data_IF_034944335711
#
_entry.id   IF_034944335711
#
_cell.length_a   1.000
_cell.length_b   1.000
_cell.length_c   1.000
_cell.angle_alpha   90.00
_cell.angle_beta   90.00
_cell.angle_gamma   90.00
#
_symmetry.space_group_name_H-M   'P 1'
#
loop_
_entity.id
_entity.type
_entity.pdbx_description
1 polymer ?
#
# COMPACT_ATOMS: atom_id res chain seq x y z
N UNK A 1 24.25 12.24 -9.81
CA UNK A 1 23.67 10.92 -9.98
C UNK A 1 22.27 11.07 -9.47
N UNK A 2 20.80 11.13 -9.95
CA UNK A 2 20.21 11.76 -9.63
C UNK A 2 18.96 10.85 -9.32
N UNK A 3 18.24 10.12 -8.30
CA UNK A 3 17.41 9.13 -7.94
C UNK A 3 15.68 10.05 -8.66
N UNK A 4 15.34 9.24 -9.46
CA UNK A 4 14.38 9.29 -10.63
C UNK A 4 12.97 8.77 -9.27
N UNK A 5 12.11 9.31 -9.50
CA UNK A 5 10.25 8.77 -9.19
C UNK A 5 9.70 9.19 -10.55
N UNK A 6 9.02 8.32 -10.73
CA UNK A 6 7.69 8.02 -11.31
C UNK A 6 6.43 8.94 -11.06
N UNK A 7 6.34 9.84 -12.05
CA UNK A 7 5.50 11.18 -11.42
C UNK A 7 4.33 10.36 -11.58
N UNK A 8 3.46 9.21 -12.22
CA UNK A 8 2.55 8.81 -12.34
C UNK A 8 2.02 7.89 -10.96
N UNK A 9 2.98 6.93 -10.47
CA UNK A 9 2.64 5.88 -9.48
C UNK A 9 3.88 6.26 -8.43
N UNK A 10 4.65 7.22 -8.36
CA UNK A 10 5.85 7.52 -7.39
C UNK A 10 6.68 7.26 -6.95
N UNK A 11 6.86 5.56 -7.83
CA UNK A 11 7.80 4.67 -7.28
C UNK A 11 9.17 5.45 -7.61
N UNK A 12 10.18 4.90 -6.69
CA UNK A 12 11.72 5.54 -7.05
C UNK A 12 12.54 4.79 -8.26
N UNK A 13 13.11 5.04 -8.64
CA UNK A 13 14.30 4.39 -10.11
C UNK A 13 15.46 4.56 -9.32
N UNK A 14 16.13 3.87 -10.43
CA UNK A 14 18.22 3.51 -9.80
C UNK A 14 18.45 5.34 -10.50
N UNK A 15 19.72 5.50 -9.17
CA UNK A 15 20.67 6.49 -9.65
C UNK A 15 21.35 6.78 -10.58
N UNK A 16 20.77 7.86 -11.76
CA UNK A 16 21.40 7.40 -13.04
C UNK A 16 21.30 8.56 -13.91
N UNK A 17 21.95 9.25 -14.38
CA UNK A 17 22.55 10.79 -15.17
C UNK A 17 20.99 11.32 -16.09
N UNK A 18 20.19 10.05 -16.46
CA UNK A 18 18.78 10.53 -17.35
C UNK A 18 17.78 9.64 -17.05
N UNK A 19 16.62 10.07 -16.46
CA UNK A 19 15.62 8.98 -16.20
C UNK A 19 15.24 7.66 -17.03
N UNK A 20 14.99 6.77 -16.77
CA UNK A 20 14.28 5.78 -17.32
C UNK A 20 13.28 6.39 -18.60
N UNK A 21 13.52 5.19 -19.80
CA UNK A 21 12.71 5.73 -20.89
C UNK A 21 11.27 5.44 -20.11
N UNK A 22 11.19 4.31 -19.27
CA UNK A 22 9.63 3.65 -19.19
C UNK A 22 9.73 3.56 -17.97
N UNK A 23 8.71 3.54 -16.89
CA UNK A 23 8.22 2.63 -15.76
C UNK A 23 7.31 1.53 -15.93
N UNK A 24 8.15 0.51 -15.57
CA UNK A 24 7.98 -0.75 -16.25
C UNK A 24 6.35 -1.58 -15.16
N UNK A 25 6.20 -0.28 -14.08
CA UNK A 25 4.83 -0.40 -13.13
C UNK A 25 4.34 0.08 -14.02
N UNK A 26 4.04 1.33 -13.85
CA UNK A 26 2.64 1.92 -15.43
C UNK A 26 2.97 1.55 -16.70
N UNK A 27 3.42 0.99 -17.23
CA UNK A 27 3.40 0.22 -18.18
C UNK A 27 2.92 -0.80 -18.23
N UNK A 28 2.31 -1.65 -16.95
CA UNK A 28 1.71 -2.74 -17.00
C UNK A 28 -0.16 -2.81 -17.14
N UNK A 29 -0.55 -3.38 -17.47
CA UNK A 29 -2.01 -3.23 -17.35
C UNK A 29 -2.74 -2.60 -15.99
N UNK A 30 -2.27 -3.18 -14.89
CA UNK A 30 -2.51 -2.58 -13.76
C UNK A 30 -2.56 -1.07 -13.76
N UNK A 31 -1.56 -0.42 -14.10
CA UNK A 31 -1.47 0.99 -14.49
C UNK A 31 -1.92 1.77 -15.78
N UNK A 32 -1.39 2.77 -15.67
CA UNK A 32 -1.61 3.14 -16.84
C UNK A 32 0.02 4.44 -17.16
N UNK A 33 0.73 4.13 -18.60
CA UNK A 33 0.74 6.11 -18.65
C UNK A 33 0.23 7.21 -19.36
N UNK A 34 -0.30 8.06 -18.76
CA UNK A 34 -0.53 9.27 -18.97
C UNK A 34 -0.86 9.45 -20.69
N UNK A 35 -1.77 9.93 -21.20
CA UNK A 35 -1.52 10.19 -22.55
C UNK A 35 -0.17 11.65 -22.88
N UNK A 36 -0.31 12.19 -22.06
CA UNK A 36 0.89 13.23 -22.22
C UNK A 36 2.33 12.61 -21.84
N UNK A 37 2.74 10.92 -21.49
CA UNK A 37 3.72 10.33 -21.62
C UNK A 37 3.97 10.46 -20.26
N UNK A 38 5.31 9.27 -20.29
CA UNK A 38 5.93 9.64 -18.75
C UNK A 38 6.93 10.58 -18.36
N UNK A 39 6.42 11.15 -17.77
CA UNK A 39 6.96 11.56 -16.61
C UNK A 39 8.05 11.43 -15.26
N UNK A 40 9.13 12.15 -14.68
CA UNK A 40 10.22 11.69 -13.79
C UNK A 40 10.02 13.20 -13.27
N UNK A 41 10.73 13.04 -12.15
CA UNK A 41 10.15 14.07 -10.77
C UNK A 41 11.24 13.69 -9.76
N UNK A 42 12.08 14.39 -8.65
CA UNK A 42 12.59 14.41 -8.04
C UNK A 42 12.74 15.04 -6.82
N UNK A 43 13.30 14.33 -5.61
CA UNK A 43 12.93 14.94 -4.37
C UNK A 43 13.24 16.63 -4.52
N UNK A 44 14.70 16.43 -4.65
CA UNK A 44 14.47 18.30 -4.68
C UNK A 44 13.97 19.33 -6.09
N UNK A 45 13.36 18.75 -7.05
CA UNK A 45 12.28 19.34 -8.00
C UNK A 45 11.33 19.63 -6.93
N UNK A 46 10.52 17.78 -6.62
CA UNK A 46 9.30 18.39 -6.15
C UNK A 46 9.27 19.59 -4.45
N UNK A 47 10.31 19.35 -3.98
CA UNK A 47 10.66 20.82 -2.91
C UNK A 47 10.56 21.72 -3.67
N UNK A 48 11.03 22.13 -4.62
CA UNK A 48 10.80 23.24 -5.32
C UNK A 48 9.66 23.39 -5.93
N UNK A 49 8.71 22.87 -6.12
CA UNK A 49 7.94 22.74 -6.81
C UNK A 49 6.64 23.20 -5.47
N UNK A 50 7.18 23.31 -4.45
CA UNK A 50 6.10 23.26 -3.03
C UNK A 50 5.94 22.18 -2.53
N UNK A 51 5.56 21.09 -2.58
CA UNK A 51 5.21 19.91 -2.10
C UNK A 51 5.57 19.31 -0.87
N UNK A 52 5.14 19.24 0.10
CA UNK A 52 5.36 19.63 1.49
C UNK A 52 4.72 18.04 1.85
N UNK A 53 5.35 17.07 3.24
CA UNK A 53 4.59 16.44 3.68
C UNK A 53 3.76 16.87 4.79
N UNK A 54 2.78 16.00 5.09
CA UNK A 54 1.74 16.30 6.36
C UNK A 54 1.62 14.81 6.93
N UNK A 55 1.74 15.16 9.12
CA UNK A 55 1.98 13.68 9.21
C UNK A 55 1.10 14.25 10.57
N UNK A 56 -0.23 12.93 10.65
CA UNK A 56 -1.30 13.06 10.87
C UNK A 56 -2.07 12.03 12.20
N UNK A 57 -1.94 12.03 13.48
CA UNK A 57 -2.32 10.87 13.82
C UNK A 57 -3.99 10.53 13.64
N UNK A 58 -3.87 9.14 12.92
CA UNK A 58 -5.30 8.70 12.90
C UNK A 58 -5.76 7.85 13.99
N UNK A 59 -5.31 7.16 15.27
CA UNK A 59 -5.81 6.60 15.86
C UNK A 59 -4.29 6.37 16.74
N UNK A 60 -4.11 5.88 18.57
CA UNK A 60 -3.27 5.92 18.81
C UNK A 60 -2.16 4.73 18.45
N UNK A 61 -1.02 5.36 18.09
CA UNK A 61 -0.12 4.48 17.55
C UNK A 61 0.11 4.20 16.26
N UNK A 62 -1.12 5.05 15.54
CA UNK A 62 -1.05 5.06 14.19
C UNK A 62 -1.15 6.51 13.63
N UNK A 63 -0.45 6.82 12.37
CA UNK A 63 -0.14 8.07 12.09
C UNK A 63 -0.38 7.69 10.06
N UNK A 64 -1.27 8.71 9.57
CA UNK A 64 -1.11 8.74 8.76
C UNK A 64 0.29 9.86 7.71
N UNK A 65 1.07 10.01 7.05
CA UNK A 65 1.95 10.49 6.19
C UNK A 65 1.06 10.71 4.60
N UNK A 66 0.83 12.16 4.45
CA UNK A 66 0.11 12.47 3.08
C UNK A 66 1.28 13.49 2.71
N UNK A 67 0.99 13.94 1.23
CA UNK A 67 1.89 14.76 0.30
C UNK A 67 0.98 15.79 -0.15
N UNK A 68 1.11 16.82 -0.06
CA UNK A 68 0.47 18.01 -0.63
C UNK A 68 1.05 19.27 -1.48
N UNK A 69 0.88 19.25 -2.44
CA UNK A 69 -0.03 18.57 -3.19
C UNK A 69 -0.12 17.63 -3.64
N UNK A 70 -1.55 16.79 -3.88
CA UNK A 70 -0.96 15.33 -4.57
C UNK A 70 -0.51 15.10 -5.23
N UNK A 71 0.81 14.15 -5.31
CA UNK A 71 1.30 13.28 -5.28
C UNK A 71 1.13 11.60 -5.82
N UNK A 72 1.49 11.82 -7.64
CA UNK A 72 0.96 10.62 -8.09
C UNK A 72 -0.49 9.76 -8.03
N UNK A 73 -0.71 9.07 -7.20
CA UNK A 73 -1.73 8.58 -6.85
C UNK A 73 -2.22 8.86 -5.73
N UNK A 74 -1.92 9.87 -4.93
CA UNK A 74 -2.64 10.25 -3.84
C UNK A 74 -2.72 9.41 -2.54
N UNK A 75 -1.70 8.35 -2.42
CA UNK A 75 -2.44 7.53 -1.34
C UNK A 75 -1.32 7.81 -0.34
N UNK A 76 -1.83 7.39 1.16
CA UNK A 76 -1.32 8.19 2.39
C UNK A 76 -0.07 7.05 2.59
N UNK A 77 1.02 7.16 3.65
CA UNK A 77 2.24 6.45 4.16
C UNK A 77 1.03 6.14 5.59
N UNK A 78 1.23 5.02 6.19
CA UNK A 78 0.93 4.71 7.87
C UNK A 78 2.26 4.35 8.29
N UNK A 79 2.04 4.80 9.31
CA UNK A 79 3.17 4.64 10.01
C UNK A 79 2.50 4.12 11.52
N UNK A 80 2.74 2.78 12.00
CA UNK A 80 1.99 1.77 13.05
C UNK A 80 3.41 1.67 13.98
N UNK A 81 3.35 2.25 15.06
CA UNK A 81 4.27 2.27 16.07
C UNK A 81 3.61 0.75 17.00
N UNK A 82 4.83 0.20 17.19
CA UNK A 82 4.52 -1.08 18.08
C UNK A 82 5.75 -1.34 19.16
N UNK A 83 5.78 -1.90 19.99
CA UNK A 83 6.96 -2.33 21.34
C UNK A 83 8.03 -2.16 20.66
N UNK A 84 8.17 -3.13 19.53
CA UNK A 84 9.23 -3.22 18.83
C UNK A 84 9.63 -2.75 18.14
N UNK A 85 9.63 -1.51 17.86
CA UNK A 85 9.97 -0.28 16.83
C UNK A 85 8.23 -0.57 15.34
N UNK A 86 8.96 0.61 14.66
CA UNK A 86 7.66 1.29 13.75
C UNK A 86 7.98 0.44 12.30
N UNK A 87 6.56 0.59 11.73
CA UNK A 87 6.46 0.29 10.51
C UNK A 87 6.09 1.39 9.76
N UNK A 88 6.75 1.80 8.74
CA UNK A 88 6.00 2.93 7.57
C UNK A 88 5.72 1.62 6.65
N UNK A 89 4.19 1.79 6.58
CA UNK A 89 3.37 0.68 5.41
C UNK A 89 3.44 1.84 4.25
N UNK A 90 3.32 1.57 2.44
CA UNK A 90 3.29 2.14 1.89
C UNK A 90 3.41 3.16 1.96
N UNK A 91 5.25 3.69 1.69
CA UNK A 91 5.58 4.84 1.97
C UNK A 91 5.67 5.91 0.87
N UNK A 92 5.09 7.31 1.35
CA UNK A 92 5.04 8.26 0.08
C UNK A 92 6.13 8.15 -0.68
N UNK A 93 5.98 9.00 -2.17
CA UNK A 93 7.23 9.26 -2.78
C UNK A 93 7.63 10.22 -2.64
N UNK A 94 7.22 11.08 -2.18
CA UNK A 94 8.36 12.50 -1.23
C UNK A 94 8.36 12.30 0.05
N UNK A 95 9.26 12.89 0.34
CA UNK A 95 10.02 12.71 2.15
C UNK A 95 10.42 14.41 2.52
N UNK A 96 10.24 15.06 3.26
CA UNK A 96 10.91 15.93 3.81
C UNK A 96 11.52 16.14 4.73
N UNK A 97 12.47 17.39 5.46
CA UNK A 97 12.35 17.20 6.78
C UNK A 97 11.20 17.40 7.76
N UNK A 98 10.08 18.18 7.90
CA UNK A 98 9.21 17.61 8.08
C UNK A 98 8.44 16.23 9.07
N UNK A 99 8.36 15.18 7.99
CA UNK A 99 8.11 13.88 7.85
C UNK A 99 9.42 13.33 8.41
N UNK A 100 10.17 13.34 8.19
CA UNK A 100 11.67 12.75 9.04
C UNK A 100 11.64 13.27 10.05
N UNK A 101 11.40 14.23 10.36
CA UNK A 101 11.56 14.69 12.26
C UNK A 101 9.95 14.26 12.96
N UNK A 102 9.43 14.61 12.51
CA UNK A 102 7.83 13.64 12.90
C UNK A 102 8.18 12.52 13.31
N UNK A 103 9.11 11.39 12.12
CA UNK A 103 8.95 10.33 12.35
C UNK A 103 9.95 9.87 12.97
N UNK A 104 11.10 10.85 13.43
CA UNK A 104 12.43 10.59 14.38
C UNK A 104 11.48 10.48 15.27
N UNK A 105 11.11 11.57 15.71
CA UNK A 105 10.22 12.00 17.32
C UNK A 105 9.22 10.64 17.88
N UNK A 106 8.51 10.38 17.12
CA UNK A 106 7.73 8.86 17.14
C UNK A 106 8.80 7.72 17.38
N UNK A 107 10.05 7.56 17.18
CA UNK A 107 10.90 6.59 17.45
C UNK A 107 11.73 5.86 16.13
N UNK A 108 11.79 6.88 14.96
CA UNK A 108 12.03 6.13 13.90
C UNK A 108 11.45 5.19 12.71
N UNK A 109 11.91 4.42 12.70
CA UNK A 109 11.42 2.79 11.21
C UNK A 109 12.40 1.63 12.10
N UNK A 110 11.63 0.87 12.30
CA UNK A 110 12.46 -0.60 12.28
C UNK A 110 12.16 -0.87 10.85
N UNK A 111 10.91 -0.88 9.81
CA UNK A 111 10.88 -1.58 8.54
C UNK A 111 9.98 -0.73 7.91
N UNK A 112 10.03 -1.14 6.47
CA UNK A 112 9.36 -0.19 5.66
C UNK A 112 8.95 -1.13 4.48
N UNK A 113 7.47 -1.25 4.43
CA UNK A 113 6.99 -2.21 3.16
C UNK A 113 5.46 -1.79 2.96
N UNK A 114 5.30 -2.11 1.48
CA UNK A 114 3.78 -1.77 0.88
C UNK A 114 3.06 -3.04 0.39
N UNK A 115 1.80 -2.63 0.12
CA UNK A 115 1.09 -3.71 0.08
C UNK A 115 1.00 -4.42 -1.36
N UNK A 116 1.77 -4.00 -1.89
CA UNK A 116 1.99 -4.47 -3.53
C UNK A 116 3.49 -3.13 -4.45
N UNK A 117 3.33 -3.56 -5.59
CA UNK A 117 4.18 -2.41 -6.23
C UNK A 117 4.04 -0.80 -6.13
N UNK A 118 2.78 -0.95 -6.50
CA UNK A 118 2.35 0.69 -6.71
C UNK A 118 2.57 1.14 -6.09
N UNK A 119 2.61 1.04 -4.57
CA UNK A 119 2.73 1.44 -3.15
C UNK A 119 4.05 1.59 -2.60
N UNK A 120 5.01 1.14 -3.04
CA UNK A 120 6.56 1.12 -2.52
C UNK A 120 7.17 2.97 -2.57
N UNK A 121 6.32 3.24 -3.43
CA UNK A 121 7.05 4.74 -3.31
C UNK A 121 8.51 5.05 -3.43
N UNK A 122 9.16 5.91 -2.30
CA UNK A 122 10.13 6.38 -1.91
C UNK A 122 10.80 5.49 -0.57
N UNK A 123 10.66 3.81 -0.60
CA UNK A 123 11.12 3.20 0.39
C UNK A 123 12.47 3.13 0.41
N UNK A 124 13.05 2.89 0.10
CA UNK A 124 14.70 3.09 -0.52
C UNK A 124 15.58 4.48 0.56
N UNK A 125 14.77 5.05 0.01
CA UNK A 125 15.09 6.85 0.41
C UNK A 125 14.49 6.83 1.51
N UNK A 126 13.30 6.17 2.33
CA UNK A 126 12.97 5.80 3.31
C UNK A 126 13.70 5.75 5.03
N UNK A 127 14.07 4.02 4.00
CA UNK A 127 14.73 3.29 4.96
C UNK A 127 16.49 3.86 5.04
N UNK A 128 17.09 4.58 4.17
CA UNK A 128 18.27 5.41 4.24
C UNK A 128 18.59 6.59 5.03
N UNK A 129 16.98 7.21 5.13
CA UNK A 129 16.92 8.47 6.11
C UNK A 129 17.40 7.69 7.65
N UNK A 130 16.71 6.73 7.54
CA UNK A 130 16.47 5.67 9.76
C UNK A 130 17.60 4.61 9.21
N UNK A 131 19.23 4.78 9.33
CA UNK A 131 20.14 3.89 9.52
C UNK A 131 19.65 2.65 8.64
N UNK A 132 19.08 2.33 7.20
CA UNK A 132 19.16 1.67 6.22
C UNK A 132 17.90 0.32 7.17
N UNK A 133 16.82 1.12 7.58
CA UNK A 133 15.89 0.45 7.88
C UNK A 133 15.49 -0.99 6.78
N UNK A 134 15.49 -2.68 7.46
CA UNK A 134 14.93 -2.95 6.10
C UNK A 134 13.78 -2.91 4.54
N UNK A 135 13.65 -2.73 3.78
CA UNK A 135 12.42 -2.72 3.08
C UNK A 135 11.77 -4.10 2.81
N UNK A 136 10.84 -4.72 3.09
CA UNK A 136 10.27 -5.75 3.11
C UNK A 136 9.58 -6.09 2.26
N UNK A 137 9.58 -6.70 0.84
CA UNK A 137 9.05 -6.76 -0.39
C UNK A 137 8.75 -8.39 -0.86
N UNK A 138 7.28 -8.37 -1.22
CA UNK A 138 6.82 -10.04 -1.56
C UNK A 138 8.43 -10.81 -2.35
N UNK A 139 8.29 -11.84 -1.91
CA UNK A 139 8.77 -12.47 -3.08
C UNK A 139 8.52 -12.97 -5.00
N UNK A 140 6.98 -12.85 -4.26
CA UNK A 140 6.32 -13.13 -5.73
C UNK A 140 6.41 -11.96 -6.47
N UNK A 141 6.24 -10.78 -6.22
CA UNK A 141 6.51 -9.55 -6.49
C UNK A 141 8.30 -8.79 -7.07
N UNK A 142 8.97 -9.68 -6.65
CA UNK A 142 10.54 -9.14 -7.26
C UNK A 142 11.00 -8.77 -8.44
N UNK A 143 10.27 -9.11 -9.35
CA UNK A 143 10.24 -8.40 -10.47
C UNK A 143 9.80 -7.12 -11.03
N UNK A 144 9.27 -6.45 -9.67
CA UNK A 144 8.70 -5.12 -9.82
C UNK A 144 9.55 -3.86 -8.73
N UNK A 145 10.74 -4.36 -8.83
CA UNK A 145 11.24 -3.88 -7.78
C UNK A 145 11.87 -3.08 -9.14
N UNK A 146 12.06 -1.82 -9.08
CA UNK A 146 12.23 -0.52 -9.80
C UNK A 146 13.62 -0.46 -9.52
N UNK A 147 13.95 -0.50 -8.57
CA UNK A 147 15.57 0.41 -7.94
C UNK A 147 16.27 -0.53 -6.72
N UNK A 148 16.95 -1.44 -7.44
CA UNK A 148 17.86 -2.10 -6.31
C UNK A 148 18.99 -2.05 -5.37
N UNK A 149 19.05 -2.60 -3.94
CA UNK A 149 19.19 -1.90 -2.61
C UNK A 149 19.45 -3.28 -1.90
N UNK A 150 20.53 -3.12 -1.21
CA UNK A 150 20.83 -3.83 -0.21
C UNK A 150 19.94 -3.93 0.83
N UNK A 151 19.18 -2.99 1.20
CA UNK A 151 18.32 -2.90 2.29
C UNK A 151 17.09 -3.75 1.78
N UNK A 152 16.81 -4.08 0.68
CA UNK A 152 15.53 -5.21 0.45
C UNK A 152 15.66 -6.56 1.02
N UNK A 153 14.59 -6.77 1.76
CA UNK A 153 14.81 -8.55 1.84
C UNK A 153 13.46 -8.74 1.68
N UNK A 154 13.85 -9.80 0.77
CA UNK A 154 12.60 -10.73 0.43
C UNK A 154 11.65 -11.42 1.30
N UNK A 155 10.13 -11.67 1.52
CA UNK A 155 9.10 -12.73 2.43
C UNK A 155 8.03 -13.21 1.52
N UNK A 156 7.58 -14.09 2.16
CA UNK A 156 6.80 -14.87 1.37
C UNK A 156 5.59 -15.69 2.30
N UNK A 157 4.56 -15.77 2.30
CA UNK A 157 3.31 -16.09 2.91
C UNK A 157 2.98 -15.45 3.82
N UNK A 158 3.22 -15.96 5.30
CA UNK A 158 3.11 -15.20 6.62
C UNK A 158 4.27 -14.99 7.07
N UNK A 159 4.52 -13.89 6.88
CA UNK A 159 5.82 -13.47 8.37
C UNK A 159 5.15 -12.45 9.46
N UNK A 160 5.37 -12.71 10.66
CA UNK A 160 5.00 -11.64 11.61
C UNK A 160 6.27 -10.69 11.60
N UNK A 161 6.41 -9.62 11.46
CA UNK A 161 7.77 -8.83 11.48
C UNK A 161 8.08 -7.41 12.82
N UNK A 162 7.12 -7.88 13.42
CA UNK A 162 7.41 -6.78 14.72
C UNK A 162 6.16 -7.25 15.35
N UNK A 163 6.24 -7.23 16.96
CA UNK A 163 5.22 -7.71 18.00
C UNK A 163 3.56 -7.59 17.74
N UNK A 164 3.19 -7.95 17.78
CA UNK A 164 1.53 -7.75 17.08
C UNK A 164 1.28 -7.15 15.64
N UNK A 165 2.44 -7.49 14.96
CA UNK A 165 2.28 -6.81 13.46
C UNK A 165 2.74 -8.17 12.29
N UNK A 166 2.00 -8.48 11.56
CA UNK A 166 1.99 -9.68 10.70
C UNK A 166 1.82 -9.18 9.54
N UNK A 167 2.75 -9.69 8.12
CA UNK A 167 2.64 -9.28 6.92
C UNK A 167 1.68 -10.79 6.74
N UNK A 168 0.87 -10.65 5.53
CA UNK A 168 -0.70 -12.01 4.97
C UNK A 168 -0.28 -11.50 3.35
N UNK A 169 0.49 -12.40 3.02
CA UNK A 169 0.26 -12.74 1.27
C UNK A 169 -0.93 -13.17 0.77
N UNK A 170 -1.61 -12.38 0.38
CA UNK A 170 -3.25 -12.89 -0.30
C UNK A 170 -2.90 -13.12 -1.65
N UNK A 171 -1.83 -12.17 -2.45
CA UNK A 171 -2.23 -12.17 -4.00
C UNK A 171 -3.39 -11.44 -4.34
N UNK A 172 -3.82 -11.96 -5.92
CA UNK A 172 -4.75 -11.07 -6.17
C UNK A 172 -4.14 -9.78 -7.32
N UNK A 173 -4.59 -8.62 -6.78
CA UNK A 173 -3.88 -7.49 -7.94
C UNK A 173 -2.59 -7.50 -7.95
N UNK A 174 -1.66 -8.10 -7.38
CA UNK A 174 -0.53 -8.71 -7.84
C UNK A 174 -0.16 -9.90 -7.14
N UNK A 175 0.94 -10.17 -7.81
CA UNK A 175 0.95 -11.86 -7.12
C UNK A 175 1.68 -12.33 -5.12
N UNK A 176 2.43 -10.87 -5.05
CA UNK A 176 2.73 -11.15 -3.99
C UNK A 176 2.08 -9.96 -2.82
N UNK A 177 0.54 -8.88 -3.46
CA UNK A 177 -0.39 -8.77 -2.71
C UNK A 177 -0.65 -9.00 -1.59
N UNK A 178 -0.38 -8.46 -0.45
CA UNK A 178 -0.41 -8.22 1.10
C UNK A 178 -1.39 -7.62 1.62
N UNK A 179 -1.67 -7.67 3.18
CA UNK A 179 -1.99 -7.39 3.84
C UNK A 179 -1.23 -7.25 5.45
N UNK A 180 -1.11 -6.00 5.93
CA UNK A 180 -0.46 -5.79 7.17
C UNK A 180 -1.76 -6.40 8.29
N UNK A 181 -1.72 -6.96 9.10
CA UNK A 181 -2.37 -7.40 10.35
C UNK A 181 -1.58 -6.85 11.41
N UNK A 182 -2.42 -5.74 12.37
CA UNK A 182 -2.10 -5.01 13.29
C UNK A 182 -3.08 -5.23 14.84
N UNK A 183 -2.57 -6.25 15.34
CA UNK A 183 -3.58 -6.77 16.57
C UNK A 183 -3.77 -5.90 17.46
N UNK A 184 -3.05 -4.79 18.09
CA UNK A 184 -3.11 -3.89 19.04
C UNK A 184 -4.12 -2.95 18.37
N UNK A 185 -4.59 -2.81 16.87
CA UNK A 185 -5.06 -1.87 16.37
C UNK A 185 -6.44 -1.76 17.10
N UNK A 186 -6.95 -0.77 16.16
CA UNK A 186 -8.57 -0.09 16.52
C UNK A 186 -9.41 -0.56 18.38
N UNK A 187 -7.96 -0.43 19.36
CA UNK A 187 -8.22 -0.32 20.67
C UNK A 187 -8.26 -1.82 20.81
N UNK A 188 -7.61 -2.86 20.39
CA UNK A 188 -7.01 -3.81 20.78
C UNK A 188 -8.23 -5.14 19.92
N UNK A 189 -8.56 -4.82 19.05
CA UNK A 189 -9.62 -5.40 18.34
C UNK A 189 -9.09 -5.90 16.93
N UNK A 190 -7.82 -5.22 16.71
CA UNK A 190 -7.14 -5.57 15.66
C UNK A 190 -7.70 -5.02 14.26
N UNK A 191 -6.85 -4.66 13.41
CA UNK A 191 -7.04 -3.59 12.09
C UNK A 191 -5.93 -4.36 11.53
N UNK A 192 -6.95 -4.20 9.98
CA UNK A 192 -5.98 -4.29 8.61
C UNK A 192 -5.61 -2.99 7.73
N UNK A 193 -4.31 -3.21 7.33
CA UNK A 193 -3.90 -2.33 6.26
C UNK A 193 -3.67 -3.21 5.32
N UNK A 194 -4.06 -2.20 4.01
CA UNK A 194 -5.06 -3.38 2.78
C UNK A 194 -4.36 -2.63 1.64
N UNK A 195 -4.59 -1.54 1.34
CA UNK A 195 -3.81 -1.23 0.22
C UNK A 195 -5.11 -1.53 -0.97
N UNK A 196 -4.37 -1.62 -1.98
CA UNK A 196 -4.77 -2.36 -3.00
C UNK A 196 -5.50 -3.78 -2.56
N UNK A 197 -4.65 -4.52 -2.16
CA UNK A 197 -5.47 -6.26 -1.87
C UNK A 197 -6.73 -6.05 -1.80
N UNK A 198 -7.53 -4.77 -0.52
CA UNK A 198 -8.86 -4.93 -0.61
C UNK A 198 -8.99 -3.21 -0.29
N UNK A 199 -9.42 -3.31 -1.32
CA UNK A 199 -9.68 -1.49 -1.22
C UNK A 199 -11.20 -1.08 -1.22
N UNK A 200 -11.54 0.30 0.16
CA UNK A 200 -12.58 0.58 0.31
C UNK A 200 -13.53 0.92 -0.73
N UNK A 201 -14.90 0.67 -0.73
CA UNK A 201 -15.75 1.40 -1.58
C UNK A 201 -16.34 2.64 -1.51
N UNK A 202 -16.37 3.32 -2.50
CA UNK A 202 -16.71 4.23 -2.42
C UNK A 202 -17.98 4.93 -1.05
N UNK A 203 -18.72 4.25 -1.05
CA UNK A 203 -19.88 4.26 -0.02
C UNK A 203 -19.38 4.02 1.29
N UNK A 204 -18.48 2.90 1.51
CA UNK A 204 -18.01 3.26 2.77
C UNK A 204 -18.57 2.14 3.53
N UNK A 205 -19.33 1.18 2.81
CA UNK A 205 -20.14 0.60 3.41
C UNK A 205 -19.88 -0.85 2.61
N UNK A 206 -19.28 -0.85 1.39
CA UNK A 206 -18.58 -1.97 0.79
C UNK A 206 -16.60 -2.34 0.55
N UNK A 207 -16.15 -3.50 -0.02
CA UNK A 207 -14.76 -3.53 -0.31
C UNK A 207 -14.63 -4.09 -1.65
N UNK A 208 -13.58 -3.42 -2.12
CA UNK A 208 -13.65 -4.28 -3.53
C UNK A 208 -11.97 -4.64 -4.17
N UNK A 209 -11.90 -6.00 -5.13
CA UNK A 209 -11.06 -6.73 -4.92
C UNK A 209 -10.51 -6.31 -6.81
N UNK A 210 -9.84 -5.52 -7.52
CA UNK A 210 -9.48 -6.05 -8.92
C UNK A 210 -7.97 -6.48 -9.06
N UNK A 211 -7.67 -6.83 -10.09
CA UNK A 211 -6.84 -6.49 -11.10
C UNK A 211 -6.34 -5.54 -11.58
N UNK A 212 -6.69 -4.68 -11.68
CA UNK A 212 -6.83 -3.59 -12.19
C UNK A 212 -7.56 -2.46 -11.50
N UNK A 213 -7.74 -1.60 -10.71
CA UNK A 213 -8.57 -0.62 -10.57
C UNK A 213 -9.14 0.75 -11.41
N UNK A 214 -7.70 1.02 -12.05
CA UNK A 214 -7.88 2.34 -13.11
C UNK A 214 -8.52 1.72 -14.41
N UNK A 215 -8.49 0.26 -15.14
CA UNK A 215 -8.61 -0.21 -16.31
C UNK A 215 -9.99 -0.89 -15.82
N UNK A 216 -10.34 -1.34 -14.51
CA UNK A 216 -11.54 -1.92 -13.93
C UNK A 216 -11.86 -3.47 -14.15
N UNK A 217 -10.27 -4.40 -14.21
CA UNK A 217 -10.43 -5.10 -14.32
C UNK A 217 -10.45 -6.13 -12.96
N UNK A 218 -11.40 -7.32 -12.94
CA UNK A 218 -11.90 -7.92 -12.00
C UNK A 218 -11.44 -9.08 -11.58
N UNK A 219 -11.27 -9.33 -10.63
CA UNK A 219 -10.20 -10.97 -9.92
C UNK A 219 -11.32 -11.96 -10.07
N UNK A 220 -10.68 -12.82 -10.49
CA UNK A 220 -11.44 -13.75 -10.65
C UNK A 220 -12.10 -14.64 -9.16
N UNK A 221 -12.78 -15.73 -9.32
CA UNK A 221 -13.62 -16.37 -7.79
C UNK A 221 -11.78 -17.05 -6.93
N UNK A 222 -11.41 -17.43 -7.76
CA UNK A 222 -10.37 -18.50 -7.28
C UNK A 222 -9.77 -17.04 -6.17
N UNK A 223 -8.95 -16.08 -6.91
CA UNK A 223 -8.38 -15.29 -6.34
C UNK A 223 -9.20 -14.53 -5.48
N UNK A 224 -10.29 -14.42 -5.30
CA UNK A 224 -11.24 -13.61 -4.09
C UNK A 224 -11.77 -14.97 -2.54
N UNK A 225 -11.74 -15.82 -2.82
CA UNK A 225 -11.58 -16.72 -2.10
C UNK A 225 -9.96 -17.06 -1.45
N UNK A 226 -9.25 -16.95 -1.84
CA UNK A 226 -7.71 -17.14 -1.50
C UNK A 226 -7.74 -15.54 -0.75
N UNK A 227 -8.25 -14.34 -0.97
CA UNK A 227 -7.83 -13.63 -0.15
C UNK A 227 -8.75 -13.36 1.05
N UNK A 228 -10.39 -14.13 1.30
CA UNK A 228 -10.79 -14.35 2.39
C UNK A 228 -10.23 -15.19 3.11
N UNK A 229 -9.66 -16.62 2.75
CA UNK A 229 -8.52 -17.98 3.21
C UNK A 229 -7.73 -17.21 4.04
N UNK A 230 -7.15 -16.27 3.18
CA UNK A 230 -5.49 -15.94 3.95
C UNK A 230 -5.81 -14.74 5.31
N UNK A 231 -6.80 -14.18 5.19
CA UNK A 231 -7.09 -13.04 6.45
C UNK A 231 -8.35 -13.44 7.50
N UNK A 232 -8.77 -15.05 7.17
CA UNK A 232 -9.81 -15.39 7.89
C UNK A 232 -9.28 -15.64 9.30
N UNK A 233 -7.90 -16.51 9.54
CA UNK A 233 -7.77 -16.17 10.99
C UNK A 233 -7.31 -15.34 12.10
N UNK A 234 -7.39 -14.15 11.25
CA UNK A 234 -7.18 -12.66 11.94
C UNK A 234 -8.13 -11.57 11.86
N UNK A 235 -8.55 -11.75 13.89
CA UNK A 235 -9.81 -10.71 14.73
C UNK A 235 -9.14 -9.62 13.33
N UNK A 236 -9.72 -8.54 13.38
CA UNK A 236 -9.90 -7.41 13.04
C UNK A 236 -11.48 -6.87 13.14
N UNK A 237 -11.39 -5.24 13.27
CA UNK A 237 -12.60 -4.70 12.92
C UNK A 237 -12.70 -3.53 12.67
N UNK A 238 -11.19 -3.12 12.09
CA UNK A 238 -10.66 -1.63 11.16
C UNK A 238 -10.52 -1.71 10.24
N UNK A 239 -10.28 -1.57 9.00
CA UNK A 239 -9.81 -1.64 7.86
C UNK A 239 -8.98 -0.35 7.40
N UNK A 240 -7.87 0.27 6.93
CA UNK A 240 -7.13 1.04 6.95
C UNK A 240 -6.61 0.82 4.94
N UNK A 241 -7.52 1.16 3.96
CA UNK A 241 -7.03 1.05 2.65
C UNK A 241 -5.64 2.40 1.84
N UNK A 242 -5.56 1.88 1.27
CA UNK A 242 -4.98 3.38 0.88
C UNK A 242 -4.96 4.97 1.17
N UNK A 243 -6.50 5.40 0.71
CA UNK A 243 -7.13 6.07 0.79
C UNK A 243 -8.26 6.82 1.48
N UNK A 244 -8.89 5.43 2.11
CA UNK A 244 -9.86 5.37 3.25
C UNK A 244 -9.72 4.43 4.52
N UNK A 245 -10.68 4.47 5.38
CA UNK A 245 -10.64 3.81 6.41
C UNK A 245 -11.99 3.21 6.60
N UNK A 246 -12.75 2.23 6.99
CA UNK A 246 -13.78 1.31 7.54
C UNK A 246 -13.36 1.46 9.11
N UNK A 247 -13.96 1.84 9.81
CA UNK A 247 -14.25 2.63 11.32
C UNK A 247 -14.16 1.39 12.22
N UNK A 248 -15.18 0.75 12.02
CA UNK A 248 -15.52 -0.32 12.67
C UNK A 248 -16.60 -1.60 12.11
N UNK A 249 -16.74 -3.01 12.25
CA UNK A 249 -17.72 -3.98 11.63
C UNK A 249 -17.07 -4.43 10.36
N UNK A 250 -15.64 -3.66 9.97
CA UNK A 250 -14.68 -4.51 8.74
C UNK A 250 -14.98 -5.33 8.48
N UNK A 251 -14.70 -6.96 9.22
CA UNK A 251 -14.55 -8.11 9.07
C UNK A 251 -15.83 -8.59 8.48
N UNK A 252 -16.89 -8.20 8.62
CA UNK A 252 -18.17 -8.80 8.69
C UNK A 252 -18.78 -7.80 6.98
N UNK A 253 -17.99 -6.66 6.59
CA UNK A 253 -18.32 -5.79 5.48
C UNK A 253 -17.60 -6.30 4.77
N UNK A 254 -15.93 -6.76 4.68
CA UNK A 254 -15.69 -7.93 3.75
C UNK A 254 -15.87 -9.03 3.95
N UNK A 255 -16.08 -9.65 4.47
CA UNK A 255 -17.05 -10.90 3.98
C UNK A 255 -17.73 -11.17 3.26
N UNK A 256 -19.22 -10.43 3.83
CA UNK A 256 -20.49 -10.51 3.13
C UNK A 256 -20.25 -9.64 1.72
N UNK A 257 -19.10 -8.47 1.73
CA UNK A 257 -19.06 -7.86 0.13
C UNK A 257 -18.54 -8.56 -1.15
N UNK A 258 -17.19 -9.80 -0.41
CA UNK A 258 -16.51 -10.36 -1.45
C UNK A 258 -17.40 -12.05 -1.55
N UNK A 259 -17.64 -11.87 -0.91
CA UNK A 259 -19.51 -13.94 -0.82
C UNK A 259 -20.02 -12.89 -1.92
N UNK A 260 -20.96 -11.90 -1.18
CA UNK A 260 -21.54 -11.55 -2.75
C UNK A 260 -21.37 -11.08 -4.26
N UNK A 261 -19.78 -11.08 -4.27
CA UNK A 261 -18.97 -10.75 -5.29
C UNK A 261 -19.06 -11.64 -5.94
N UNK A 262 -18.47 -13.19 -5.14
CA UNK A 262 -18.35 -14.22 -5.47
C UNK A 262 -19.43 -15.00 -6.51
N UNK A 263 -20.88 -14.37 -5.79
CA UNK A 263 -22.06 -14.95 -6.37
C UNK A 263 -22.44 -14.11 -7.65
N UNK A 264 -22.09 -13.19 -8.05
CA UNK A 264 -22.00 -12.21 -9.16
C UNK A 264 -21.04 -13.04 -10.02
N UNK A 265 -20.07 -13.50 -9.36
CA UNK A 265 -19.21 -14.15 -10.40
C UNK A 265 -19.86 -15.50 -10.87
N UNK A 266 -20.49 -16.31 -10.52
CA UNK A 266 -21.65 -17.32 -10.93
C UNK A 266 -22.18 -17.58 -11.76
N UNK A 267 -22.97 -16.40 -11.74
CA UNK A 267 -23.85 -15.47 -12.05
C UNK A 267 -25.09 -16.19 -11.27
N UNK A 268 -25.38 -16.17 -10.21
CA UNK A 268 -26.57 -16.10 -9.43
C UNK A 268 -26.80 -15.78 -8.50
N UNK A 269 -26.85 -14.21 -9.11
CA UNK A 269 -27.62 -13.18 -8.90
C UNK A 269 -28.37 -12.54 -9.81
N UNK A 270 -29.58 -12.72 -9.76
CA UNK A 270 -30.70 -11.51 -11.09
C UNK A 270 -29.93 -10.44 -11.29
N UNK A 271 -30.07 -10.02 -12.78
CA UNK A 271 -29.41 -9.15 -13.29
C UNK A 271 -30.33 -7.82 -13.13
N UNK A 272 -31.86 -7.82 -12.61
CA UNK A 272 -32.93 -7.15 -11.92
C UNK A 272 -33.79 -8.01 -11.29
N UNK A 273 -34.52 -7.09 -10.27
CA UNK A 273 -35.58 -7.70 -9.87
C UNK A 273 -36.63 -7.61 -10.94
N UNK A 274 -37.40 -8.71 -11.20
CA UNK A 274 -38.68 -8.87 -12.13
C UNK A 274 -39.68 -7.63 -10.96
N UNK A 275 -39.87 -6.48 -11.84
CA UNK A 275 -40.79 -5.24 -11.61
C UNK A 275 -42.04 -5.59 -11.91
#
# INVERSE_FOLDING_TARGET
>A
MTIWSCATCGVEHPDTELPPAVCAICTDERQYVPATGQQWVTQAGLAGDGYRTRVEEIEPDLYAISVEPELAIGQRGLLVRTPGGNLLWEPPGFLDGHAIDAVRDLGGLATVSASHPHLTGASIQWSHVFGGAPVLVASADRLWICRSDPVIELWSGVRQVLPGLTFIQCGGHFAGSAVAHWALGATERGALLTGDTIAIGADRASVNVMRSYVNNIPLPERAVRRILTAIEPYPYDRLYGAFQTLDAGSRQVVISTLERYITWLRGEVPDEPDH
#
